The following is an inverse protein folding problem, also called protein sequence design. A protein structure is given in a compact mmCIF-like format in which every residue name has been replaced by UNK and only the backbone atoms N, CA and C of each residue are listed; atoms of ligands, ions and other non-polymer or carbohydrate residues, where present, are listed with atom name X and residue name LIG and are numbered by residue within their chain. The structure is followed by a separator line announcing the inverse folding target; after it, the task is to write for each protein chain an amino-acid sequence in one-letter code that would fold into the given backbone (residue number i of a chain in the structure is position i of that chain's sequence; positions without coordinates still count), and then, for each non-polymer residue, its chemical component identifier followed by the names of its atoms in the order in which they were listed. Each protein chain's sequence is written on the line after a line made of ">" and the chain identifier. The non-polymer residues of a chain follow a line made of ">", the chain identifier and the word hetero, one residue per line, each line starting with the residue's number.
data_IF_480397322898
#
_entry.id   IF_480397322898
#
_cell.length_a   1.000
_cell.length_b   1.000
_cell.length_c   1.000
_cell.angle_alpha   90.00
_cell.angle_beta   90.00
_cell.angle_gamma   90.00
#
_symmetry.space_group_name_H-M   'P 1'
#
loop_
_entity.id
_entity.type
_entity.pdbx_description
1 polymer ?
#
# COMPACT_ATOMS: atom_id res chain seq x y z
N UNK A 1 -5.91 2.59 54.84
CA UNK A 1 -4.93 2.34 53.45
C UNK A 1 -5.37 2.34 52.26
N UNK A 2 -5.79 3.91 51.79
CA UNK A 2 -6.58 3.83 50.38
C UNK A 2 -5.08 3.29 49.01
N UNK A 3 -6.35 2.15 48.47
CA UNK A 3 -5.43 1.76 47.18
C UNK A 3 -5.87 2.32 46.49
N UNK A 4 -6.84 3.01 46.04
CA UNK A 4 -7.64 3.67 44.90
C UNK A 4 -6.87 4.60 44.26
N UNK A 5 -5.67 5.73 45.15
CA UNK A 5 -5.15 6.44 43.96
C UNK A 5 -4.05 6.21 43.51
N UNK A 6 -3.33 5.42 44.29
CA UNK A 6 -2.13 4.07 43.66
C UNK A 6 -2.09 3.76 42.70
N UNK A 7 -3.21 2.82 42.56
CA UNK A 7 -3.96 2.11 41.07
C UNK A 7 -4.21 3.18 40.14
N UNK A 8 -5.02 4.12 40.44
CA UNK A 8 -4.93 5.21 39.43
C UNK A 8 -3.69 6.21 39.16
N UNK A 9 -3.15 6.41 39.69
CA UNK A 9 -1.73 6.90 39.22
C UNK A 9 -0.80 5.91 38.41
N UNK A 10 -0.46 4.78 38.82
CA UNK A 10 -0.36 3.69 37.77
C UNK A 10 -0.36 3.63 36.32
N UNK A 11 -2.26 3.66 36.58
CA UNK A 11 -2.81 3.57 35.45
C UNK A 11 -2.26 4.87 34.10
N UNK A 12 -2.33 6.17 34.86
CA UNK A 12 -1.67 6.82 33.75
C UNK A 12 -0.71 7.05 33.68
N UNK A 13 -0.56 6.71 34.09
CA UNK A 13 1.63 6.32 33.90
C UNK A 13 1.77 5.02 32.66
N UNK A 14 1.23 4.36 32.69
CA UNK A 14 0.76 3.07 31.69
C UNK A 14 0.45 3.83 30.45
N UNK A 15 -0.67 4.64 30.38
CA UNK A 15 -1.76 5.14 29.59
C UNK A 15 -0.51 6.08 28.66
N UNK A 16 0.71 7.17 29.53
CA UNK A 16 1.74 7.63 29.14
C UNK A 16 2.46 7.11 28.30
N UNK A 17 3.01 6.01 28.98
CA UNK A 17 4.01 5.39 28.27
C UNK A 17 3.26 4.57 27.49
N UNK A 18 2.34 4.23 27.26
CA UNK A 18 1.47 3.41 25.72
C UNK A 18 1.64 4.88 24.96
N UNK A 19 1.09 6.10 25.19
CA UNK A 19 0.92 6.92 24.40
C UNK A 19 2.88 7.19 23.54
N UNK A 20 3.91 7.67 24.28
CA UNK A 20 4.95 7.62 24.24
C UNK A 20 5.68 6.80 23.06
N UNK A 21 5.31 5.65 23.33
CA UNK A 21 5.78 4.11 22.63
C UNK A 21 4.92 4.28 21.25
N UNK A 22 3.68 4.95 21.21
CA UNK A 22 2.99 4.87 19.88
C UNK A 22 3.22 5.91 19.20
N UNK A 23 3.78 7.00 19.54
CA UNK A 23 4.35 8.16 19.54
C UNK A 23 5.75 8.17 18.17
N UNK A 24 6.75 7.09 19.05
CA UNK A 24 7.87 7.19 18.82
C UNK A 24 7.67 6.35 17.78
N UNK A 25 6.52 4.82 17.70
CA UNK A 25 6.36 4.11 16.53
C UNK A 25 6.26 4.55 15.55
N UNK A 26 5.32 5.84 15.30
CA UNK A 26 4.72 6.54 14.57
C UNK A 26 5.94 7.15 13.43
N UNK A 27 6.83 7.80 14.38
CA UNK A 27 8.05 8.30 13.82
C UNK A 27 8.73 7.50 13.34
N UNK A 28 9.03 6.41 13.56
CA UNK A 28 10.15 5.48 13.30
C UNK A 28 9.47 5.35 11.56
N UNK A 29 8.18 4.76 11.87
CA UNK A 29 7.41 4.41 10.25
C UNK A 29 7.67 5.49 9.38
N UNK A 30 7.34 6.54 9.41
CA UNK A 30 7.82 7.94 8.70
C UNK A 30 8.76 7.85 8.46
N UNK A 31 9.86 7.96 9.29
CA UNK A 31 11.52 8.07 9.01
C UNK A 31 12.00 6.44 7.90
N UNK A 32 11.46 5.65 7.91
CA UNK A 32 11.36 4.29 7.27
C UNK A 32 10.88 4.84 5.69
N UNK A 33 9.51 5.01 5.73
CA UNK A 33 9.48 5.43 4.78
C UNK A 33 9.62 6.52 3.49
N UNK A 34 10.45 7.46 4.58
CA UNK A 34 10.92 8.72 3.46
C UNK A 34 12.54 8.57 3.25
N UNK A 35 12.86 7.16 3.79
CA UNK A 35 14.41 6.64 3.73
C UNK A 35 13.93 6.11 2.73
N UNK A 36 13.29 4.87 2.24
CA UNK A 36 13.17 4.03 0.85
C UNK A 36 12.66 5.01 -0.12
N UNK A 37 11.85 5.57 0.29
CA UNK A 37 11.28 6.79 -1.27
C UNK A 37 12.84 7.15 -1.79
N UNK A 38 13.31 7.77 -0.73
CA UNK A 38 14.79 8.45 -1.30
C UNK A 38 15.85 7.66 -2.11
N UNK A 39 15.63 6.72 -1.03
CA UNK A 39 16.72 5.75 -2.16
C UNK A 39 16.18 4.94 -3.24
N UNK A 40 14.89 4.83 -3.84
CA UNK A 40 14.47 4.51 -5.07
C UNK A 40 14.44 5.40 -5.98
N UNK A 41 14.55 7.07 -5.31
CA UNK A 41 14.73 8.24 -6.08
C UNK A 41 16.17 8.83 -6.40
N UNK A 42 16.98 8.11 -5.66
CA UNK A 42 18.31 8.10 -6.15
C UNK A 42 18.80 7.17 -6.72
N UNK A 43 18.24 5.65 -6.69
CA UNK A 43 18.21 4.16 -7.72
C UNK A 43 17.94 4.86 -9.18
N UNK A 44 17.29 5.88 -9.81
CA UNK A 44 16.55 5.97 -10.72
C UNK A 44 15.38 5.16 -11.46
N UNK A 45 14.72 4.23 -10.41
CA UNK A 45 13.97 3.62 -10.50
C UNK A 45 12.52 4.18 -11.15
N UNK A 46 12.16 4.23 -12.40
CA UNK A 46 11.10 4.55 -13.26
C UNK A 46 10.29 3.50 -12.25
N UNK A 47 8.87 3.53 -11.71
CA UNK A 47 7.77 3.02 -11.36
C UNK A 47 6.44 2.98 -12.41
N UNK A 48 6.07 2.09 -13.10
CA UNK A 48 5.08 2.24 -14.08
C UNK A 48 3.93 1.10 -13.05
N UNK A 49 3.10 1.81 -12.67
CA UNK A 49 1.49 1.06 -12.24
C UNK A 49 0.73 1.27 -13.21
N UNK A 50 0.36 -0.14 -13.66
CA UNK A 50 -1.53 -0.25 -13.95
C UNK A 50 -2.56 -0.31 -13.18
N UNK A 51 -3.86 0.67 -13.41
CA UNK A 51 -5.19 0.47 -12.33
C UNK A 51 -6.49 0.32 -13.95
N UNK A 52 -6.66 -1.20 -13.61
CA UNK A 52 -7.76 -1.06 -14.05
C UNK A 52 -9.34 -0.60 -13.98
N UNK A 53 -10.02 -0.26 -14.38
CA UNK A 53 -11.27 1.13 -13.93
C UNK A 53 -12.27 -0.04 -13.97
N UNK A 54 -13.51 -0.27 -12.69
CA UNK A 54 -14.20 -1.47 -13.04
C UNK A 54 -15.23 -0.94 -14.02
N UNK A 55 -15.51 -2.23 -14.88
CA UNK A 55 -16.54 -1.81 -16.27
C UNK A 55 -16.88 -3.27 -16.73
N UNK A 56 -18.18 -3.13 -16.96
CA UNK A 56 -18.61 -4.67 -17.22
C UNK A 56 -17.82 -5.37 -18.14
N UNK A 57 -17.84 -4.57 -19.47
CA UNK A 57 -16.96 -5.41 -20.71
C UNK A 57 -15.41 -5.51 -20.13
N UNK A 58 -14.54 -5.23 -19.09
CA UNK A 58 -13.51 -4.97 -19.09
C UNK A 58 -12.87 -6.51 -18.97
N UNK A 59 -13.90 -7.62 -18.05
CA UNK A 59 -13.69 -8.81 -17.73
C UNK A 59 -12.90 -9.58 -18.75
N UNK A 60 -13.68 -9.39 -19.74
CA UNK A 60 -13.76 -10.25 -20.96
C UNK A 60 -12.11 -9.80 -21.89
N UNK A 61 -11.55 -9.12 -21.78
CA UNK A 61 -10.78 -8.47 -22.68
C UNK A 61 -9.68 -8.72 -22.09
N UNK A 62 -9.61 -8.49 -20.87
CA UNK A 62 -8.25 -8.14 -19.80
C UNK A 62 -8.03 -9.42 -18.66
N UNK A 63 -6.86 -10.16 -18.79
CA UNK A 63 -6.28 -11.17 -17.88
C UNK A 63 -5.04 -10.29 -17.29
N UNK A 64 -5.03 -10.98 -15.90
CA UNK A 64 -3.70 -10.31 -15.21
C UNK A 64 -2.83 -11.86 -14.63
N UNK A 65 -1.96 -11.76 -15.03
CA UNK A 65 -0.75 -12.68 -14.30
C UNK A 65 -0.57 -12.64 -12.71
N UNK A 66 -0.12 -13.45 -12.20
CA UNK A 66 0.41 -13.77 -10.81
C UNK A 66 1.81 -12.45 -10.87
N UNK A 67 2.57 -12.52 -11.97
CA UNK A 67 3.84 -11.65 -12.35
C UNK A 67 3.84 -10.29 -12.31
N UNK A 68 2.20 -9.64 -11.95
CA UNK A 68 2.04 -8.44 -12.51
C UNK A 68 2.13 -8.04 -13.73
N UNK A 69 1.75 -9.43 -14.91
CA UNK A 69 1.38 -9.12 -16.07
C UNK A 69 0.27 -8.80 -16.65
N UNK A 70 0.00 -7.79 -17.47
CA UNK A 70 -1.17 -7.53 -17.78
C UNK A 70 -1.15 -7.89 -19.51
N UNK A 71 -2.49 -8.76 -19.65
CA UNK A 71 -2.23 -9.03 -20.89
C UNK A 71 -3.85 -8.91 -21.61
N UNK A 72 -4.07 -8.15 -22.63
CA UNK A 72 -5.22 -7.41 -23.53
C UNK A 72 -5.33 -8.67 -24.47
N UNK A 73 -6.33 -8.93 -24.63
CA UNK A 73 -6.68 -9.60 -25.93
C UNK A 73 -8.21 -9.06 -26.61
N UNK A 74 -7.80 -8.83 -28.02
CA UNK A 74 -8.70 -7.65 -28.16
C UNK A 74 -10.06 -9.23 -29.35
N UNK A 75 -11.00 -8.48 -29.07
CA UNK A 75 -12.08 -9.50 -29.47
C UNK A 75 -12.40 -10.50 -30.47
N UNK A 76 -11.68 -9.08 -31.60
CA UNK A 76 -11.75 -8.85 -33.04
C UNK A 76 -10.19 -9.05 -33.71
N UNK A 77 -9.36 -9.80 -32.60
CA UNK A 77 -7.61 -10.09 -33.13
C UNK A 77 -7.23 -10.99 -32.68
N UNK A 78 -6.76 -12.14 -32.72
CA UNK A 78 -6.27 -13.07 -32.42
C UNK A 78 -5.23 -12.66 -31.44
N UNK A 79 -4.42 -11.19 -31.33
CA UNK A 79 -3.27 -10.98 -31.01
C UNK A 79 -3.54 -10.80 -29.46
N UNK A 80 -3.42 -10.92 -28.71
CA UNK A 80 -3.18 -10.85 -27.20
C UNK A 80 -1.48 -10.37 -27.10
N UNK A 81 -1.57 -8.74 -26.25
CA UNK A 81 -0.84 -8.07 -26.08
C UNK A 81 0.10 -8.06 -24.74
N UNK A 82 1.11 -8.33 -24.63
CA UNK A 82 0.94 -8.15 -23.00
C UNK A 82 1.89 -7.01 -22.47
N UNK A 83 2.05 -6.53 -21.11
CA UNK A 83 2.61 -5.74 -20.81
C UNK A 83 3.26 -5.58 -19.06
N UNK A 84 3.93 -5.64 -19.01
CA UNK A 84 4.49 -5.72 -17.33
C UNK A 84 4.64 -4.68 -16.72
N UNK A 85 4.23 -4.55 -15.82
CA UNK A 85 4.52 -2.97 -14.69
C UNK A 85 4.58 -3.83 -13.09
N UNK A 86 4.90 -2.63 -12.50
CA UNK A 86 5.90 -2.97 -11.23
C UNK A 86 4.38 -3.24 -10.24
N UNK A 87 3.59 -2.95 -10.50
CA UNK A 87 1.92 -3.46 -10.07
C UNK A 87 1.22 -2.92 -10.94
N UNK A 88 -0.20 -4.10 -10.69
CA UNK A 88 -1.47 -4.05 -12.07
C UNK A 88 -2.72 -4.14 -10.49
N UNK A 89 -3.02 -3.09 -10.03
CA UNK A 89 -4.54 -2.57 -9.86
C UNK A 89 -5.35 -3.40 -10.70
N UNK A 90 -6.22 -4.08 -9.79
CA UNK A 90 -7.96 -4.60 -10.16
C UNK A 90 -9.14 -3.85 -10.49
N UNK A 91 -10.04 -4.35 -10.74
CA UNK A 91 -11.16 -3.43 -10.76
C UNK A 91 -11.68 -3.71 -8.84
N UNK A 92 -11.45 -4.75 -8.14
CA UNK A 92 -11.40 -4.47 -7.09
C UNK A 92 -10.00 -3.86 -5.93
N UNK A 93 -9.42 -3.31 -6.10
CA UNK A 93 -8.17 -2.42 -6.42
C UNK A 93 -8.81 -0.99 -5.16
N UNK A 94 -9.02 -0.99 -4.22
CA UNK A 94 -9.34 0.31 -3.87
C UNK A 94 -8.12 1.21 -3.77
N UNK A 95 -9.23 2.78 -3.49
CA UNK A 95 -7.85 3.84 -3.79
C UNK A 95 -7.25 4.30 -2.58
N UNK A 96 -7.88 3.68 -1.31
CA UNK A 96 -6.52 3.40 0.10
C UNK A 96 -5.63 2.35 -0.79
N UNK A 97 -5.52 1.19 -1.16
CA UNK A 97 -4.56 0.55 -1.72
C UNK A 97 -3.36 0.98 -2.20
N UNK A 98 -4.17 1.59 -3.96
CA UNK A 98 -3.10 2.53 -4.36
C UNK A 98 -2.13 3.34 -3.60
N UNK A 99 -3.01 4.60 -3.05
CA UNK A 99 -2.56 5.54 -2.44
C UNK A 99 -1.25 5.09 -1.32
N UNK A 100 -1.37 3.52 -0.91
CA UNK A 100 0.25 2.73 0.33
C UNK A 100 0.86 2.91 -0.66
N UNK A 101 0.88 2.30 -1.85
CA UNK A 101 2.24 1.80 -2.85
C UNK A 101 2.65 3.01 -3.09
N UNK A 102 1.87 4.04 -3.34
CA UNK A 102 2.77 5.26 -3.69
C UNK A 102 3.20 5.78 -2.57
N UNK A 103 2.60 5.86 -1.54
CA UNK A 103 3.27 5.76 -0.43
C UNK A 103 4.57 5.06 0.34
N UNK A 104 4.82 4.20 0.01
CA UNK A 104 6.18 3.13 0.06
C UNK A 104 7.00 3.72 -0.73
#
# INVERSE_FOLDING_TARGET
>A
MDLLPTLTQAQVGLQKRLSDTKALYRQEVQTRRILYNTLIELRGNIRVFCRIRPSALVNNWLAISEDHELIASLPNSSTKRRYQFDEVFTSTSTQEDVSYTYCL
#
